data_IF_057729397310
#
_entry.id   IF_057729397310
#
_cell.length_a   1.000
_cell.length_b   1.000
_cell.length_c   1.000
_cell.angle_alpha   90.00
_cell.angle_beta   90.00
_cell.angle_gamma   90.00
#
_symmetry.space_group_name_H-M   'P 1'
#
loop_
_entity.id
_entity.type
_entity.pdbx_description
1 polymer ?
#
# COMPACT_ATOMS: atom_id res chain seq x y z
N UNK A 1 0.61 0.08 -5.08
CA UNK A 1 0.14 -0.11 -3.89
C UNK A 1 -0.43 -1.46 -3.34
N UNK A 2 0.14 -2.69 -3.89
CA UNK A 2 0.06 -3.78 -4.31
C UNK A 2 0.06 -4.75 -2.98
N UNK A 3 1.11 -4.51 -2.12
CA UNK A 3 1.97 -5.17 -1.09
C UNK A 3 1.14 -4.31 0.09
N UNK A 4 0.71 -2.99 -0.10
CA UNK A 4 0.16 -2.27 1.03
C UNK A 4 -0.91 -3.23 1.09
N UNK A 5 -1.92 -3.04 0.11
CA UNK A 5 -3.99 -3.59 0.55
C UNK A 5 -3.43 -5.16 0.85
N UNK A 6 -2.65 -6.10 0.16
CA UNK A 6 -2.39 -7.28 0.56
C UNK A 6 -2.26 -7.50 2.05
N UNK A 7 -1.55 -7.00 2.74
CA UNK A 7 -0.69 -6.60 4.15
C UNK A 7 -2.26 -6.25 5.28
N UNK A 8 -3.04 -5.20 4.67
CA UNK A 8 -4.01 -4.59 5.50
C UNK A 8 -5.23 -5.53 5.45
N UNK A 9 -5.18 -6.38 4.59
CA UNK A 9 -6.20 -7.37 3.69
C UNK A 9 -5.93 -8.60 5.08
N UNK A 10 -4.77 -9.13 5.16
CA UNK A 10 -4.27 -10.27 6.10
C UNK A 10 -4.51 -9.90 7.79
N UNK A 11 -4.20 -8.26 8.09
CA UNK A 11 -4.24 -8.19 9.08
C UNK A 11 -5.78 -7.97 9.55
N UNK A 12 -7.16 -7.53 8.65
CA UNK A 12 -8.18 -7.27 9.16
C UNK A 12 -8.42 -8.81 9.20
N UNK A 13 -8.48 -10.39 7.97
CA UNK A 13 -8.43 -11.32 8.89
C UNK A 13 -8.49 -11.87 10.14
N UNK A 14 -6.84 -11.71 10.08
CA UNK A 14 -6.43 -12.18 11.71
C UNK A 14 -7.09 -11.61 12.93
N UNK A 15 -7.35 -10.59 12.71
CA UNK A 15 -8.34 -9.37 13.57
C UNK A 15 -10.15 -9.93 13.52
N UNK A 16 -10.09 -11.01 12.81
CA UNK A 16 -11.69 -11.91 12.68
C UNK A 16 -12.56 -10.89 11.86
N UNK A 17 -11.80 -9.66 11.61
CA UNK A 17 -13.22 -8.82 10.42
C UNK A 17 -12.67 -9.32 9.13
N UNK A 18 -14.06 -9.59 8.46
CA UNK A 18 -14.58 -9.96 6.98
C UNK A 18 -13.45 -8.92 6.28
N UNK A 19 -12.64 -9.29 4.80
CA UNK A 19 -12.09 -8.41 4.06
C UNK A 19 -12.37 -9.33 2.93
N UNK A 20 -12.41 -8.59 1.94
CA UNK A 20 -12.79 -9.02 0.93
C UNK A 20 -11.86 -8.60 -0.48
N UNK A 21 -10.55 -9.07 -1.44
CA UNK A 21 -9.80 -8.08 -1.97
C UNK A 21 -10.31 -9.03 -3.49
N UNK A 22 -9.86 -7.53 -4.64
CA UNK A 22 -10.36 -7.83 -5.88
C UNK A 22 -8.87 -7.29 -6.46
N UNK A 23 -8.69 -7.64 -8.10
CA UNK A 23 -8.19 -7.06 -8.45
C UNK A 23 -8.74 -6.70 -9.88
N UNK A 24 -8.27 -5.85 -10.49
CA UNK A 24 -9.21 -5.50 -12.01
C UNK A 24 -7.75 -5.79 -13.10
N UNK A 25 -8.36 -6.89 -13.95
CA UNK A 25 -7.33 -7.26 -14.71
C UNK A 25 -7.14 -6.94 -16.20
N UNK A 26 -8.88 -6.46 -16.28
CA UNK A 26 -8.85 -5.93 -17.35
C UNK A 26 -8.01 -4.81 -18.49
N UNK A 27 -7.39 -5.10 -19.54
CA UNK A 27 -6.15 -4.34 -20.00
C UNK A 27 -6.47 -3.08 -20.34
N UNK A 28 -7.92 -2.92 -20.29
CA UNK A 28 -8.71 -1.51 -20.74
C UNK A 28 -8.92 -0.46 -19.49
N UNK A 29 -8.20 0.88 -19.63
CA UNK A 29 -8.74 1.59 -18.76
C UNK A 29 -8.31 1.09 -17.16
N UNK A 30 -7.35 0.65 -16.94
CA UNK A 30 -6.76 -0.13 -16.21
C UNK A 30 -5.46 0.60 -15.24
N UNK A 31 -5.89 2.65 -15.63
CA UNK A 31 -4.68 3.31 -14.71
C UNK A 31 -4.95 3.08 -13.39
N UNK A 32 -4.07 3.63 -12.79
CA UNK A 32 -4.68 4.25 -11.04
C UNK A 32 -5.79 4.95 -10.95
N UNK A 33 -6.52 4.75 -10.57
CA UNK A 33 -8.20 5.33 -10.25
C UNK A 33 -9.12 4.75 -11.44
N UNK A 34 -8.82 4.55 -12.26
CA UNK A 34 -9.63 4.11 -13.39
C UNK A 34 -10.69 3.13 -12.94
N UNK A 35 -10.58 2.24 -12.22
CA UNK A 35 -11.78 1.18 -11.63
C UNK A 35 -12.64 2.09 -10.97
N UNK A 36 -12.46 3.19 -10.18
CA UNK A 36 -13.47 3.82 -9.54
C UNK A 36 -14.79 4.55 -10.48
N UNK A 37 -14.44 4.94 -11.59
CA UNK A 37 -15.92 5.20 -12.60
C UNK A 37 -16.77 4.43 -12.81
N UNK A 38 -16.71 2.66 -12.78
CA UNK A 38 -17.20 1.81 -12.66
C UNK A 38 -18.13 1.62 -11.39
N UNK A 39 -16.95 2.31 -10.18
CA UNK A 39 -18.60 2.44 -8.90
C UNK A 39 -19.21 3.72 -8.73
N UNK A 40 -18.47 5.26 -9.77
CA UNK A 40 -19.33 5.91 -9.72
C UNK A 40 -20.65 6.19 -10.55
N UNK A 41 -20.58 5.60 -12.01
CA UNK A 41 -21.31 5.22 -12.88
C UNK A 41 -20.93 6.64 -13.41
N UNK A 42 -19.80 7.14 -13.80
CA UNK A 42 -19.43 8.31 -14.10
C UNK A 42 -17.84 7.80 -15.46
N UNK A 43 -18.24 8.31 -16.28
CA UNK A 43 -16.83 7.23 -17.62
C UNK A 43 -16.69 8.67 -18.23
N UNK A 44 -15.30 9.11 -18.46
CA UNK A 44 -14.61 10.03 -18.82
C UNK A 44 -13.88 9.51 -20.49
N UNK A 45 -14.36 8.13 -20.85
CA UNK A 45 -14.68 7.53 -21.80
C UNK A 45 -15.80 7.00 -22.17
N UNK A 46 -15.85 6.55 -23.68
CA UNK A 46 -16.57 5.68 -24.26
C UNK A 46 -16.48 3.85 -23.82
N UNK A 47 -17.33 3.24 -23.18
CA UNK A 47 -17.48 1.79 -22.69
C UNK A 47 -17.11 0.95 -23.53
N UNK A 48 -16.33 -0.41 -23.96
CA UNK A 48 -16.85 -1.17 -24.74
C UNK A 48 -17.45 -2.42 -23.96
N UNK A 49 -18.38 -3.36 -24.99
CA UNK A 49 -19.13 -4.62 -24.31
C UNK A 49 -18.76 -5.19 -22.85
N UNK A 50 -17.42 -5.48 -22.87
CA UNK A 50 -16.86 -5.50 -21.73
C UNK A 50 -17.21 -4.96 -20.21
N UNK A 51 -16.49 -4.17 -20.61
CA UNK A 51 -16.65 -2.44 -19.75
C UNK A 51 -17.73 -2.37 -19.22
N UNK A 52 -18.99 -2.45 -20.04
CA UNK A 52 -20.26 -2.27 -19.43
C UNK A 52 -20.48 -3.37 -18.26
N UNK A 53 -20.44 -4.67 -18.84
CA UNK A 53 -20.43 -5.58 -18.07
C UNK A 53 -19.33 -5.95 -16.60
N UNK A 54 -18.95 -4.79 -16.82
CA UNK A 54 -17.54 -4.56 -15.48
C UNK A 54 -18.08 -3.59 -14.41
N UNK A 55 -18.68 -2.69 -15.16
CA UNK A 55 -19.30 -1.89 -14.65
C UNK A 55 -20.62 -2.08 -13.99
N UNK A 56 -21.00 -3.54 -14.05
CA UNK A 56 -22.48 -3.84 -13.74
C UNK A 56 -21.55 -5.00 -12.49
N UNK A 57 -20.25 -5.61 -12.82
CA UNK A 57 -20.01 -6.34 -11.76
C UNK A 57 -20.03 -5.67 -10.52
N UNK A 58 -19.05 -3.92 -10.77
CA UNK A 58 -18.72 -3.36 -9.91
C UNK A 58 -20.14 -2.52 -8.61
N UNK A 59 -21.09 -2.19 -9.85
CA UNK A 59 -22.19 -1.30 -8.99
C UNK A 59 -22.73 -2.38 -8.06
N UNK A 60 -22.87 -3.58 -8.54
CA UNK A 60 -24.06 -4.96 -7.81
C UNK A 60 -22.89 -5.43 -6.78
N UNK A 61 -21.77 -5.31 -6.98
CA UNK A 61 -20.72 -5.62 -6.07
C UNK A 61 -20.62 -4.99 -4.22
N UNK A 62 -20.29 -3.37 -5.05
CA UNK A 62 -20.79 -2.32 -4.21
C UNK A 62 -22.29 -2.20 -3.36
N UNK A 63 -23.13 -2.27 -4.36
CA UNK A 63 -24.40 -2.04 -3.19
C UNK A 63 -24.74 -3.28 -2.26
N UNK A 64 -24.32 -4.35 -3.05
CA UNK A 64 -24.26 -5.65 -2.28
C UNK A 64 -23.98 -5.64 -0.84
N UNK A 65 -22.38 -5.19 -0.86
CA UNK A 65 -21.85 -4.83 0.26
C UNK A 65 -22.20 -3.95 1.17
N UNK A 66 -22.53 -2.79 0.65
CA UNK A 66 -22.97 -1.65 1.84
C UNK A 66 -24.61 -2.58 2.25
N UNK A 67 -25.00 -3.00 1.76
CA UNK A 67 -26.68 -3.33 2.24
C UNK A 67 -26.74 -4.81 2.86
N UNK A 68 -25.79 -5.18 2.71
CA UNK A 68 -25.46 -6.99 3.44
C UNK A 68 -23.82 -7.60 4.19
N UNK A 69 -23.15 -6.52 3.78
CA UNK A 69 -21.36 -7.03 4.09
C UNK A 69 -21.29 -7.84 3.37
N UNK A 70 -21.86 -8.27 2.61
CA UNK A 70 -21.15 -9.53 1.27
C UNK A 70 -21.87 -8.64 -0.10
N UNK A 71 -20.55 -9.30 -1.03
CA UNK A 71 -20.37 -8.23 -2.63
C UNK A 71 -21.28 -9.02 -3.54
N UNK A 72 -21.29 -10.55 -2.93
CA UNK A 72 -22.16 -11.27 -3.83
C UNK A 72 -21.46 -11.51 -5.32
N UNK A 73 -21.90 -11.98 -6.56
CA UNK A 73 -21.67 -12.36 -7.33
C UNK A 73 -20.55 -13.76 -7.67
N UNK A 74 -20.29 -14.56 -6.93
CA UNK A 74 -19.11 -15.11 -6.61
C UNK A 74 -18.01 -14.37 -5.74
N UNK A 75 -18.14 -13.24 -5.09
CA UNK A 75 -17.04 -12.30 -4.75
C UNK A 75 -17.00 -12.71 -2.92
N UNK A 76 -16.46 -14.43 -2.62
CA UNK A 76 -16.40 -14.77 -1.72
C UNK A 76 -14.70 -13.91 -0.56
N UNK A 77 -14.81 -14.36 0.68
CA UNK A 77 -14.01 -13.61 1.28
C UNK A 77 -12.55 -14.00 1.21
N UNK A 78 -11.71 -13.50 1.17
CA UNK A 78 -10.66 -13.43 1.26
C UNK A 78 -9.83 -14.90 2.27
N UNK A 79 -9.03 -15.31 1.69
CA UNK A 79 -8.37 -16.57 2.62
C UNK A 79 -7.16 -16.20 2.79
N UNK A 80 -6.65 -16.17 3.82
CA UNK A 80 -5.26 -15.54 4.39
C UNK A 80 -4.04 -16.68 3.85
N UNK A 81 -4.60 -18.19 3.88
CA UNK A 81 -4.07 -19.17 3.24
C UNK A 81 -3.31 -19.21 1.88
N UNK A 82 -4.60 -19.19 1.10
CA UNK A 82 -4.02 -19.07 -0.46
C UNK A 82 -3.96 -17.90 -1.05
N UNK A 83 -3.97 -17.08 -0.29
CA UNK A 83 -3.96 -15.37 -0.73
C UNK A 83 -4.92 -14.99 -1.85
N UNK A 84 -6.63 -15.60 -1.33
CA UNK A 84 -7.59 -15.43 -2.52
C UNK A 84 -7.76 -14.17 -2.78
N UNK A 85 -8.10 -13.73 -4.09
CA UNK A 85 -8.81 -12.41 -4.24
C UNK A 85 -9.88 -12.86 -5.59
N UNK A 86 -10.90 -11.59 -5.66
CA UNK A 86 -11.62 -12.01 -6.70
C UNK A 86 -11.30 -10.59 -7.99
N UNK A 87 -10.74 -11.76 -8.72
CA UNK A 87 -10.20 -11.10 -10.28
C UNK A 87 -11.29 -10.56 -11.12
N UNK A 88 -11.50 -9.28 -11.22
CA UNK A 88 -12.30 -8.54 -12.14
C UNK A 88 -11.93 -8.63 -13.56
N UNK A 89 -12.36 -9.44 -14.36
CA UNK A 89 -11.65 -9.77 -15.88
C UNK A 89 -13.47 -9.98 -16.30
N UNK A 90 -13.33 -10.27 -17.65
CA UNK A 90 -14.64 -10.01 -18.57
C UNK A 90 -14.21 -10.11 -19.73
N UNK A 91 -14.36 -11.19 -20.49
CA UNK A 91 -14.79 -10.81 -22.34
C UNK A 91 -15.74 -12.09 -22.38
N UNK A 92 -16.11 -11.18 -23.86
CA UNK A 92 -17.77 -11.69 -24.33
C UNK A 92 -16.82 -12.92 -24.91
N UNK A 93 -15.94 -12.67 -25.57
CA UNK A 93 -15.32 -13.83 -26.76
C UNK A 93 -14.95 -14.69 -26.22
N UNK A 94 -14.18 -15.20 -25.41
CA UNK A 94 -13.73 -16.01 -24.74
C UNK A 94 -14.75 -16.86 -23.50
N UNK A 95 -15.79 -15.88 -23.03
CA UNK A 95 -16.68 -16.24 -22.62
C UNK A 95 -15.84 -16.34 -20.58
N UNK A 96 -14.85 -15.87 -20.79
CA UNK A 96 -14.33 -15.67 -19.47
C UNK A 96 -15.67 -14.53 -18.26
N UNK A 97 -15.25 -14.78 -17.04
CA UNK A 97 -16.18 -14.19 -16.47
C UNK A 97 -15.47 -13.80 -14.93
N UNK A 98 -15.65 -12.83 -14.13
CA UNK A 98 -14.87 -12.82 -13.03
C UNK A 98 -15.21 -13.92 -12.30
N UNK A 99 -14.05 -13.91 -10.97
CA UNK A 99 -13.73 -15.55 -10.57
C UNK A 99 -13.06 -15.71 -9.52
N UNK A 100 -13.20 -16.23 -8.87
CA UNK A 100 -11.55 -16.18 -7.13
C UNK A 100 -10.64 -16.98 -7.78
N UNK A 101 -9.54 -15.89 -7.45
CA UNK A 101 -7.79 -16.64 -7.95
C UNK A 101 -7.50 -16.83 -6.56
N UNK A 102 -6.26 -17.17 -6.30
CA UNK A 102 -5.08 -17.94 -5.81
C UNK A 102 -4.08 -17.08 -5.77
N UNK A 103 -3.17 -16.55 -4.71
CA UNK A 103 -1.63 -16.63 -4.89
C UNK A 103 -1.61 -14.95 -5.32
N UNK A 104 -2.47 -14.28 -4.87
CA UNK A 104 -2.24 -12.76 -5.18
C UNK A 104 -0.79 -12.17 -5.45
N UNK A 105 -0.94 -11.46 -6.31
CA UNK A 105 0.73 -11.18 -7.05
C UNK A 105 2.11 -11.71 -6.00
N UNK A 106 1.89 -12.93 -6.16
CA UNK A 106 2.72 -13.84 -5.25
C UNK A 106 4.09 -13.29 -5.05
N UNK A 107 4.57 -13.20 -6.82
CA UNK A 107 6.34 -12.91 -7.09
C UNK A 107 6.57 -11.38 -6.35
N UNK A 108 5.36 -10.56 -6.42
CA UNK A 108 5.79 -8.79 -5.80
C UNK A 108 5.75 -8.92 -4.72
N UNK A 109 4.96 -9.92 -3.68
CA UNK A 109 4.57 -9.74 -2.16
C UNK A 109 6.08 -11.17 -2.27
N UNK A 110 6.30 -11.83 -2.42
CA UNK A 110 7.60 -12.54 -2.25
C UNK A 110 9.12 -11.73 -2.25
N UNK A 111 8.89 -10.94 -3.04
CA UNK A 111 10.22 -9.76 -3.11
C UNK A 111 10.13 -8.45 -2.10
N UNK A 112 8.89 -8.46 -1.86
CA UNK A 112 8.95 -7.21 -0.83
C UNK A 112 8.51 -7.81 0.86
N UNK A 113 8.43 -8.95 0.80
CA UNK A 113 7.86 -9.46 2.35
C UNK A 113 9.21 -9.84 2.78
N UNK A 114 9.73 -10.73 1.78
CA UNK A 114 10.68 -12.03 1.74
C UNK A 114 12.02 -11.47 1.59
N UNK A 115 12.83 -10.97 0.10
CA UNK A 115 13.84 -11.30 -0.16
C UNK A 115 14.07 -9.54 0.09
N UNK A 116 13.67 -8.53 0.09
CA UNK A 116 14.12 -7.82 0.77
C UNK A 116 14.20 -7.25 2.18
N UNK A 117 13.34 -8.09 2.84
CA UNK A 117 13.84 -7.97 4.21
C UNK A 117 14.86 -9.01 4.76
N UNK A 118 15.33 -9.99 4.34
CA UNK A 118 16.18 -10.84 4.23
C UNK A 118 17.58 -10.18 3.77
N UNK A 119 17.19 -9.07 2.69
CA UNK A 119 18.46 -8.21 2.15
C UNK A 119 18.70 -7.27 3.21
N UNK A 120 17.95 -6.77 4.22
CA UNK A 120 18.14 -5.60 4.24
C UNK A 120 18.25 -5.98 6.25
N UNK A 121 18.29 -7.26 6.61
CA UNK A 121 18.78 -7.96 7.60
C UNK A 121 20.39 -8.63 7.71
N UNK A 122 20.67 -8.55 6.12
CA UNK A 122 22.25 -9.43 5.87
C UNK A 122 23.06 -8.32 5.87
N UNK A 123 22.24 -6.70 5.63
CA UNK A 123 23.00 -5.62 5.50
C UNK A 123 23.54 -4.94 6.91
N UNK A 124 22.04 -5.19 7.76
CA UNK A 124 22.09 -4.77 8.94
C UNK A 124 23.09 -5.68 10.16
N UNK A 125 23.09 -7.07 9.68
CA UNK A 125 24.47 -7.53 10.26
C UNK A 125 25.51 -7.35 10.06
N UNK A 126 25.74 -7.23 8.58
CA UNK A 126 26.99 -6.87 7.68
C UNK A 126 27.47 -5.40 8.94
N UNK A 127 26.92 -4.74 8.64
CA UNK A 127 27.02 -3.38 9.21
C UNK A 127 27.72 -3.57 10.70
N UNK A 128 26.31 -4.26 11.63
CA UNK A 128 27.33 -4.84 12.88
C UNK A 128 28.80 -5.11 13.24
N UNK A 129 28.37 -6.17 12.64
CA UNK A 129 29.80 -6.96 12.83
C UNK A 129 31.54 -5.95 11.99
N UNK A 130 30.64 -5.24 11.31
CA UNK A 130 32.05 -4.99 10.67
C UNK A 130 32.91 -3.43 11.33
N UNK A 131 31.67 -3.02 12.12
CA UNK A 131 31.74 -1.82 13.06
C UNK A 131 31.48 -0.48 11.93
N UNK A 132 31.16 -0.59 10.43
CA UNK A 132 30.66 0.25 9.53
C UNK A 132 29.20 1.13 10.34
N UNK A 133 29.23 1.50 11.38
CA UNK A 133 28.63 2.62 11.91
C UNK A 133 28.76 4.18 11.76
N UNK A 134 28.55 4.56 10.26
CA UNK A 134 28.80 5.35 9.42
C UNK A 134 27.39 6.40 9.76
N UNK A 135 27.80 7.38 10.78
CA UNK A 135 26.59 8.14 10.84
C UNK A 135 26.06 9.20 9.55
N UNK A 136 24.79 8.64 8.91
CA UNK A 136 24.66 8.86 7.97
C UNK A 136 23.74 10.85 7.92
N UNK A 137 25.31 11.72 7.22
CA UNK A 137 25.30 13.08 7.51
C UNK A 137 24.34 12.87 6.08
N UNK A 138 23.32 13.71 6.53
CA UNK A 138 22.50 14.09 5.04
C UNK A 138 22.57 15.71 5.33
N UNK A 139 23.89 15.93 4.52
CA UNK A 139 24.04 17.26 4.29
C UNK A 139 22.81 18.12 3.15
N UNK A 140 21.90 18.45 3.60
CA UNK A 140 21.01 19.53 2.92
C UNK A 140 21.61 20.52 2.53
N UNK A 141 21.65 20.50 0.83
CA UNK A 141 22.42 22.06 0.39
C UNK A 141 21.33 23.03 0.64
N UNK A 142 21.73 23.77 1.84
CA UNK A 142 20.84 24.92 2.21
C UNK A 142 21.36 26.01 0.74
N UNK A 143 20.76 25.97 -0.36
CA UNK A 143 20.64 27.73 -1.24
C UNK A 143 20.00 28.70 0.06
N UNK A 144 20.99 29.55 -0.51
CA UNK A 144 20.80 30.99 0.36
C UNK A 144 20.06 31.78 -0.59
N UNK A 145 18.88 31.94 -0.73
CA UNK A 145 18.51 33.08 -1.39
C UNK A 145 18.06 34.49 -0.48
N UNK A 146 18.69 35.35 -0.68
CA UNK A 146 19.27 36.80 -0.21
C UNK A 146 18.12 37.31 0.18
N UNK A 147 16.67 37.16 1.40
CA UNK A 147 15.96 37.99 1.44
C UNK A 147 15.85 38.31 2.91
N UNK A 148 15.31 39.98 2.97
CA UNK A 148 16.15 40.73 4.02
C UNK A 148 15.57 39.87 5.57
N UNK A 149 16.63 40.29 6.43
CA UNK A 149 17.38 38.70 7.29
C UNK A 149 16.71 39.17 8.82
N UNK A 150 16.11 40.62 8.70
CA UNK A 150 15.40 40.84 10.13
C UNK A 150 14.16 40.61 10.59
N UNK A 151 13.22 39.95 9.45
CA UNK A 151 12.15 39.66 10.06
C UNK A 151 12.24 37.85 10.08
N UNK A 152 13.30 37.41 9.71
CA UNK A 152 13.07 35.52 10.11
C UNK A 152 13.53 35.47 11.46
N UNK A 153 14.68 36.27 12.13
CA UNK A 153 14.90 36.33 13.38
C UNK A 153 13.72 35.74 14.27
N UNK A 154 12.30 36.94 14.10
CA UNK A 154 11.01 36.72 14.60
C UNK A 154 10.55 35.71 14.76
N UNK A 155 10.45 34.92 13.51
CA UNK A 155 9.84 33.76 12.93
C UNK A 155 10.58 32.11 13.60
N UNK A 156 12.11 32.50 13.29
CA UNK A 156 12.92 31.80 14.52
C UNK A 156 13.02 31.83 15.95
N UNK A 157 12.33 31.85 16.44
CA UNK A 157 12.88 32.54 18.03
C UNK A 157 11.79 31.11 18.71
N UNK A 158 10.53 30.80 17.89
CA UNK A 158 9.53 29.76 18.65
C UNK A 158 10.28 28.45 18.13
N UNK A 159 10.99 28.67 16.75
CA UNK A 159 11.81 26.98 16.54
C UNK A 159 12.69 26.81 17.37
N UNK A 160 13.88 27.75 17.66
CA UNK A 160 14.81 27.71 18.76
C UNK A 160 13.94 27.63 19.93
N UNK A 161 13.29 27.88 20.79
CA UNK A 161 12.41 27.44 21.45
C UNK A 161 12.25 25.82 21.53
N UNK A 162 10.94 25.91 20.40
CA UNK A 162 11.10 24.43 20.24
C UNK A 162 12.00 23.35 20.07
N UNK A 163 13.20 23.83 19.76
CA UNK A 163 14.62 22.86 19.01
C UNK A 163 15.22 22.69 20.62
N UNK A 164 15.25 23.40 21.45
CA UNK A 164 15.69 23.52 22.82
C UNK A 164 15.27 22.50 23.69
N UNK A 165 13.61 22.45 23.20
CA UNK A 165 13.01 22.13 24.50
C UNK A 165 12.83 20.52 23.98
N UNK A 166 12.93 19.98 22.74
CA UNK A 166 12.90 18.99 22.17
C UNK A 166 14.15 18.62 22.20
N UNK A 167 15.60 19.19 22.62
CA UNK A 167 16.91 18.79 22.72
C UNK A 167 16.96 18.25 24.13
N UNK A 168 16.13 19.29 25.27
CA UNK A 168 16.54 18.58 26.62
C UNK A 168 15.54 18.05 27.10
N UNK A 169 14.24 17.57 26.98
CA UNK A 169 13.40 17.19 27.39
C UNK A 169 13.16 15.90 26.42
N UNK A 170 13.02 15.47 25.04
CA UNK A 170 12.88 14.30 24.11
C UNK A 170 14.23 13.63 23.90
N UNK A 171 15.39 14.28 24.06
CA UNK A 171 16.71 13.66 23.43
C UNK A 171 17.30 12.66 24.46
N UNK A 172 16.54 11.66 24.78
CA UNK A 172 16.73 10.33 25.54
C UNK A 172 16.01 9.27 24.29
N UNK A 173 16.03 9.38 23.07
CA UNK A 173 15.82 8.48 22.12
C UNK A 173 16.15 8.74 20.73
N UNK A 174 17.01 8.01 20.51
CA UNK A 174 17.93 8.19 19.03
C UNK A 174 16.47 7.58 18.39
N UNK A 175 15.57 7.92 18.10
CA UNK A 175 14.50 7.53 17.12
C UNK A 175 15.77 7.42 15.50
N UNK A 176 16.26 5.92 15.81
CA UNK A 176 17.03 5.82 14.34
C UNK A 176 16.05 5.65 13.22
N UNK A 177 15.57 6.33 12.81
CA UNK A 177 14.77 6.70 11.52
C UNK A 177 15.46 5.95 10.49
N UNK A 178 15.05 4.31 10.62
CA UNK A 178 14.99 3.77 9.74
C UNK A 178 13.84 3.32 9.11
N UNK A 179 13.00 3.28 8.04
CA UNK A 179 12.13 2.75 7.72
C UNK A 179 12.85 1.03 7.42
N UNK A 180 12.49 0.38 8.91
CA UNK A 180 12.48 -1.24 9.10
C UNK A 180 11.49 -1.66 8.43
N UNK A 181 11.96 -2.00 7.34
CA UNK A 181 11.08 -3.42 6.40
C UNK A 181 10.65 -4.41 7.32
N UNK A 182 9.78 -3.91 8.28
CA UNK A 182 9.05 -4.69 9.08
C UNK A 182 7.95 -5.61 8.12
N UNK A 183 8.67 -6.71 7.74
CA UNK A 183 7.67 -8.09 7.00
C UNK A 183 7.45 -9.29 8.24
N UNK A 184 7.94 -9.46 9.32
CA UNK A 184 7.53 -10.41 10.28
C UNK A 184 5.93 -10.70 10.51
N UNK A 185 5.02 -9.84 10.08
CA UNK A 185 3.37 -10.38 10.11
C UNK A 185 3.31 -10.70 9.02
N UNK A 186 3.92 -11.13 7.98
CA UNK A 186 3.49 -11.42 6.72
C UNK A 186 3.72 -13.07 6.89
N UNK A 187 2.82 -14.11 6.54
CA UNK A 187 2.95 -15.79 6.74
C UNK A 187 3.64 -15.96 5.36
N UNK A 188 5.12 -16.54 5.51
CA UNK A 188 5.70 -16.94 4.45
C UNK A 188 5.09 -18.64 4.14
N UNK A 189 5.06 -18.60 3.12
CA UNK A 189 4.78 -19.74 2.31
C UNK A 189 5.98 -20.84 2.43
N UNK A 190 6.21 -21.34 3.43
CA UNK A 190 7.06 -23.01 3.49
C UNK A 190 7.50 -23.75 2.47
#
# INVERSE_FOLDING_TARGET
MIVQTRTRVNRLLENGVPAYQYEFTYPKHADHTDDLFFIMGVHPFEEDENEKNIGNVYRESFINFVKTGKPGNGFEMSDMKTSSYFEIYWNETSGERPNMKTDFEEGIMDYWTREMVEFDENITKFKRENHLILPSVRALPIEYSVFPFSYFLFFLAPFLGGFLVAKYCCSGNERNLYIQLDGNDYPVKS
#
